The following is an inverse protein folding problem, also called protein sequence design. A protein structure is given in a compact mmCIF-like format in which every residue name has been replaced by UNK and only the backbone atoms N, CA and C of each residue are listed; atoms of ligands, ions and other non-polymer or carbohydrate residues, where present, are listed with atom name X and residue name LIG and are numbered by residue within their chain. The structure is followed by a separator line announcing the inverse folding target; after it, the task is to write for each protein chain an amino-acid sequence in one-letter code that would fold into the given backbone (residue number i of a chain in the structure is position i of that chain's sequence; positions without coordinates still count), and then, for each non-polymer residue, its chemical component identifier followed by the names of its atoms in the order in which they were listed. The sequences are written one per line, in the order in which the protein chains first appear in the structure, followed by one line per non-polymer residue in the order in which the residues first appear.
data_IF_507479438604
#
_entry.id   IF_507479438604
#
_cell.length_a   1.000
_cell.length_b   1.000
_cell.length_c   1.000
_cell.angle_alpha   90.00
_cell.angle_beta   90.00
_cell.angle_gamma   90.00
#
_symmetry.space_group_name_H-M   'P 1'
#
loop_
_entity.id
_entity.type
_entity.pdbx_description
1 polymer ?
#
# COMPACT_ATOMS: atom_id res chain seq x y z
N UNK A 1 -13.22 1.21 -9.92
CA UNK A 1 -13.41 -0.41 -9.48
C UNK A 1 -11.73 -0.65 -9.09
N UNK A 2 -11.81 -1.69 -7.84
CA UNK A 2 -10.32 -1.90 -7.22
C UNK A 2 -9.49 -2.58 -7.83
N UNK A 3 -8.63 -2.38 -8.18
CA UNK A 3 -7.16 -2.95 -8.73
C UNK A 3 -6.68 -4.30 -8.33
N UNK A 4 -7.20 -4.50 -7.25
CA UNK A 4 -7.08 -6.02 -6.15
C UNK A 4 -7.82 -7.22 -7.05
N UNK A 5 -6.96 -8.23 -7.01
CA UNK A 5 -7.81 -9.33 -7.42
C UNK A 5 -7.86 -10.30 -6.17
N UNK A 6 -9.00 -11.39 -6.00
CA UNK A 6 -9.19 -12.19 -5.18
C UNK A 6 -8.00 -13.26 -4.80
N UNK A 7 -7.32 -13.49 -3.96
CA UNK A 7 -5.95 -14.35 -4.17
C UNK A 7 -6.30 -15.68 -3.94
N UNK A 8 -8.46 -16.11 -4.00
CA UNK A 8 -8.24 -17.69 -3.73
C UNK A 8 -8.72 -17.97 -5.59
N UNK A 9 -9.82 -16.95 -5.90
CA UNK A 9 -9.93 -17.07 -7.05
C UNK A 9 -9.86 -16.45 -8.15
N UNK A 10 -9.18 -15.63 -7.98
CA UNK A 10 -8.39 -14.75 -9.22
C UNK A 10 -9.27 -13.67 -9.71
N UNK A 11 -10.85 -13.70 -9.49
CA UNK A 11 -11.80 -12.58 -10.21
C UNK A 11 -11.32 -11.58 -9.27
N UNK A 12 -11.37 -10.29 -9.81
CA UNK A 12 -11.74 -9.13 -9.30
C UNK A 12 -12.63 -8.39 -7.72
N UNK A 13 -11.70 -7.67 -7.20
CA UNK A 13 -12.19 -7.71 -5.94
C UNK A 13 -12.68 -6.05 -5.91
N UNK A 14 -14.49 -6.38 -5.73
CA UNK A 14 -15.25 -4.57 -5.54
C UNK A 14 -14.87 -4.44 -4.19
N UNK A 15 -14.45 -3.42 -3.64
CA UNK A 15 -15.10 -2.31 -2.73
C UNK A 15 -15.64 -1.99 -2.26
N UNK A 16 -16.65 -2.61 -0.83
CA UNK A 16 -17.31 -2.35 0.17
C UNK A 16 -17.33 -1.53 1.03
N UNK A 17 -18.43 -0.99 1.78
CA UNK A 17 -18.23 0.11 3.02
C UNK A 17 -16.71 -0.25 3.95
N UNK A 18 -16.79 -1.63 4.18
CA UNK A 18 -16.04 -2.07 5.19
C UNK A 18 -15.10 -3.56 4.65
N UNK A 19 -15.30 -3.59 3.24
CA UNK A 19 -14.88 -4.99 2.86
C UNK A 19 -14.28 -5.14 1.15
N UNK A 20 -13.40 -5.93 0.63
CA UNK A 20 -13.64 -6.25 -0.44
C UNK A 20 -14.11 -7.56 -0.72
N UNK A 21 -14.68 -7.81 -1.47
CA UNK A 21 -15.83 -8.73 -2.24
C UNK A 21 -16.03 -9.33 -3.79
N UNK A 22 -15.02 -10.58 -3.77
CA UNK A 22 -15.65 -11.00 -5.16
C UNK A 22 -16.58 -11.70 -5.83
N UNK A 23 -17.15 -12.20 -7.03
CA UNK A 23 -18.24 -12.67 -7.19
C UNK A 23 -18.83 -13.97 -6.67
N UNK A 24 -17.58 -14.29 -6.26
CA UNK A 24 -17.51 -16.46 -6.01
C UNK A 24 -18.24 -15.57 -4.24
N UNK A 25 -18.17 -15.09 -3.33
CA UNK A 25 -18.75 -14.28 -2.49
C UNK A 25 -17.24 -14.62 -1.21
N UNK A 26 -15.87 -15.02 -1.51
CA UNK A 26 -14.57 -14.40 -0.75
C UNK A 26 -14.91 -13.11 -0.72
N UNK A 27 -14.65 -12.76 0.86
CA UNK A 27 -14.68 -11.55 1.55
C UNK A 27 -13.56 -11.30 2.25
N UNK A 28 -13.19 -10.29 2.42
CA UNK A 28 -11.71 -9.80 3.29
C UNK A 28 -11.74 -8.08 4.20
N UNK A 29 -11.95 -8.25 4.83
CA UNK A 29 -12.45 -7.01 6.00
C UNK A 29 -10.82 -5.70 5.79
N UNK A 30 -11.70 -4.86 5.85
CA UNK A 30 -10.54 -3.89 5.57
C UNK A 30 -10.56 -3.78 7.21
N UNK A 31 -9.22 -3.39 7.40
CA UNK A 31 -8.97 -2.93 9.14
C UNK A 31 -9.03 -1.58 9.47
N UNK A 32 -9.60 -1.42 10.83
CA UNK A 32 -9.66 0.39 10.57
C UNK A 32 -8.23 1.06 10.40
N UNK A 33 -7.69 0.93 10.18
CA UNK A 33 -6.19 1.71 9.48
C UNK A 33 -6.56 1.59 8.17
N UNK A 34 -7.49 1.29 7.86
CA UNK A 34 -7.63 1.32 6.02
C UNK A 34 -7.37 0.33 5.05
N UNK A 35 -6.22 -0.59 5.27
CA UNK A 35 -5.62 -1.88 4.85
C UNK A 35 -6.52 -3.02 4.87
N UNK A 36 -5.77 -4.03 3.69
CA UNK A 36 -7.00 -5.01 3.93
C UNK A 36 -5.59 -6.20 3.65
N UNK A 37 -5.89 -7.45 4.26
CA UNK A 37 -5.11 -8.17 4.38
C UNK A 37 -5.51 -9.12 3.28
N UNK A 38 -4.58 -9.52 2.45
CA UNK A 38 -5.14 -10.35 1.47
C UNK A 38 -4.09 -11.65 1.48
N UNK A 39 -3.53 -12.24 2.05
CA UNK A 39 -2.26 -13.03 2.67
C UNK A 39 -3.04 -14.33 3.14
N UNK A 40 -3.20 -15.34 2.15
CA UNK A 40 -4.18 -16.43 2.73
C UNK A 40 -3.36 -16.85 3.83
N UNK A 41 -4.02 -17.74 5.22
CA UNK A 41 -3.60 -18.45 6.47
C UNK A 41 -2.72 -19.47 5.31
N UNK A 42 -2.73 -20.01 4.55
CA UNK A 42 -1.93 -21.29 3.83
C UNK A 42 -0.43 -20.96 3.49
N UNK A 43 -0.32 -19.33 2.86
CA UNK A 43 0.49 -18.89 2.36
C UNK A 43 1.56 -18.51 3.58
N UNK A 44 1.22 -18.23 5.47
CA UNK A 44 1.60 -17.83 6.16
C UNK A 44 2.42 -18.81 6.72
N UNK A 45 4.14 -18.92 6.25
CA UNK A 45 4.81 -19.98 7.07
C UNK A 45 5.66 -19.25 8.31
N UNK A 46 5.28 -19.91 9.11
CA UNK A 46 5.45 -20.46 10.72
C UNK A 46 6.60 -18.91 10.80
N UNK A 47 7.24 -18.38 9.64
CA UNK A 47 8.69 -17.24 10.38
C UNK A 47 8.11 -16.67 9.57
N UNK A 48 7.92 -15.17 10.48
CA UNK A 48 7.35 -14.13 10.15
C UNK A 48 8.28 -13.49 8.85
N UNK A 49 7.21 -13.04 7.85
CA UNK A 49 8.03 -12.45 6.50
C UNK A 49 7.80 -11.04 7.17
N UNK A 50 8.90 -10.14 6.43
CA UNK A 50 9.28 -9.02 6.71
C UNK A 50 9.58 -8.47 8.26
N UNK A 51 9.12 -7.41 8.46
CA UNK A 51 9.33 -6.70 10.12
C UNK A 51 9.23 -7.34 11.15
N UNK A 52 9.12 -7.21 11.88
CA UNK A 52 7.93 -7.62 13.52
C UNK A 52 7.53 -6.32 13.77
N UNK A 53 6.25 -6.26 14.75
CA UNK A 53 5.94 -5.03 15.09
C UNK A 53 6.87 -3.93 15.69
N UNK A 54 7.84 -4.25 15.99
CA UNK A 54 8.88 -3.29 17.03
C UNK A 54 9.70 -3.01 16.32
N UNK A 55 10.00 -3.33 14.76
CA UNK A 55 10.72 -2.98 13.62
C UNK A 55 10.29 -2.35 13.40
N UNK A 56 8.98 -2.08 12.56
CA UNK A 56 7.88 -1.59 12.21
C UNK A 56 7.89 -0.12 13.08
N UNK A 57 7.37 -0.24 14.31
CA UNK A 57 7.28 0.90 15.35
C UNK A 57 8.48 1.62 15.44
N UNK A 58 9.85 1.03 15.02
CA UNK A 58 10.57 2.02 15.18
C UNK A 58 11.11 2.85 14.40
N UNK A 59 10.95 2.56 12.96
CA UNK A 59 10.96 2.71 11.58
C UNK A 59 9.79 3.95 11.49
N UNK A 60 8.86 3.75 12.15
CA UNK A 60 7.69 4.86 12.24
C UNK A 60 8.24 6.07 12.88
N UNK A 61 8.54 5.39 14.12
CA UNK A 61 9.18 6.61 15.18
C UNK A 61 10.27 7.55 14.51
N UNK A 62 11.36 6.68 13.72
CA UNK A 62 12.75 7.17 13.25
C UNK A 62 12.22 8.00 11.80
N UNK A 63 11.11 7.40 11.01
CA UNK A 63 10.97 8.53 9.78
C UNK A 63 10.34 9.45 10.17
N UNK A 64 9.60 9.72 11.46
CA UNK A 64 8.48 11.29 11.91
C UNK A 64 9.23 11.72 12.18
N UNK A 65 10.68 12.24 12.52
CA UNK A 65 11.34 13.04 12.90
C UNK A 65 11.77 13.93 11.73
N UNK A 66 11.71 13.42 10.66
CA UNK A 66 12.21 13.94 10.02
C UNK A 66 13.95 13.68 8.90
N UNK A 67 14.62 13.26 9.54
CA UNK A 67 15.65 12.47 8.80
C UNK A 67 15.78 12.43 7.70
N UNK A 68 14.71 11.61 7.31
CA UNK A 68 14.88 11.55 5.61
C UNK A 68 13.69 12.26 4.58
N UNK A 69 13.26 13.46 5.07
CA UNK A 69 12.52 13.90 4.81
C UNK A 69 12.86 14.62 3.21
N UNK A 70 14.35 15.02 3.29
CA UNK A 70 14.70 14.99 1.92
C UNK A 70 14.93 14.31 1.00
N UNK A 71 15.35 12.95 1.21
CA UNK A 71 15.24 11.52 0.42
C UNK A 71 13.82 11.47 -0.07
N UNK A 72 12.67 11.69 0.40
CA UNK A 72 10.92 11.44 -0.03
C UNK A 72 10.94 12.59 -0.85
N UNK A 73 11.47 14.02 -0.63
CA UNK A 73 11.08 15.32 -1.48
C UNK A 73 11.70 14.80 -3.09
N UNK A 74 12.97 13.94 -3.13
CA UNK A 74 13.70 13.41 -4.02
C UNK A 74 13.20 12.67 -4.80
N UNK A 75 12.45 11.36 -4.46
CA UNK A 75 12.25 10.59 -4.61
C UNK A 75 10.40 10.95 -5.22
N UNK A 76 10.13 12.13 -4.30
CA UNK A 76 8.48 12.66 -5.07
C UNK A 76 8.77 12.88 -6.24
N UNK A 77 9.99 13.84 -6.20
CA UNK A 77 10.06 14.76 -7.65
C UNK A 77 10.04 13.95 -8.91
N UNK A 78 10.93 13.19 -8.41
CA UNK A 78 11.47 11.93 -9.41
C UNK A 78 10.34 11.31 -10.13
N UNK A 79 9.24 10.67 -9.49
CA UNK A 79 7.90 10.33 -9.63
C UNK A 79 7.57 11.00 -10.67
N UNK A 80 7.25 12.42 -10.10
CA UNK A 80 6.15 13.18 -10.33
C UNK A 80 6.92 13.88 -12.08
N UNK A 81 7.89 13.76 -12.35
CA UNK A 81 8.90 14.47 -13.21
C UNK A 81 8.09 13.31 -15.10
N UNK A 82 8.36 11.59 -14.22
CA UNK A 82 8.29 11.13 -15.37
C UNK A 82 6.58 10.31 -15.03
N UNK A 83 5.62 10.54 -14.29
CA UNK A 83 4.29 10.22 -14.01
C UNK A 83 3.34 11.05 -15.08
N UNK A 84 2.79 10.58 -16.14
CA UNK A 84 1.90 11.37 -16.55
C UNK A 84 0.31 10.95 -16.37
N UNK A 85 -0.13 10.17 -15.64
CA UNK A 85 -1.33 9.12 -15.24
C UNK A 85 -1.07 8.07 -15.15
N UNK A 86 -2.06 7.44 -14.46
CA UNK A 86 -2.61 5.94 -14.56
C UNK A 86 -1.95 5.44 -13.18
N UNK A 87 -1.36 4.18 -13.14
CA UNK A 87 -1.35 3.46 -11.43
C UNK A 87 0.12 3.51 -11.53
N UNK A 88 0.37 3.76 -9.93
CA UNK A 88 1.62 3.26 -9.38
C UNK A 88 1.60 2.16 -7.88
N UNK A 89 2.33 1.57 -8.59
CA UNK A 89 2.54 0.11 -7.63
C UNK A 89 3.54 0.83 -6.57
N UNK A 90 3.83 0.90 -5.28
CA UNK A 90 4.53 0.91 -4.29
C UNK A 90 4.84 -0.87 -3.88
N UNK A 91 5.36 -1.35 -3.97
CA UNK A 91 5.92 -2.85 -3.92
C UNK A 91 6.79 -2.76 -2.77
N UNK A 92 6.27 -3.25 -1.18
CA UNK A 92 7.53 -3.01 -0.18
C UNK A 92 7.53 -1.83 0.37
N UNK A 93 6.33 -0.78 0.79
CA UNK A 93 5.70 0.26 0.89
C UNK A 93 6.16 0.37 2.77
N UNK A 94 6.48 -0.70 3.06
CA UNK A 94 6.08 -0.61 4.69
C UNK A 94 4.77 0.12 5.52
N UNK A 95 5.59 1.05 6.26
CA UNK A 95 4.05 1.86 6.75
C UNK A 95 3.99 2.82 6.21
N UNK A 96 4.24 3.18 4.93
CA UNK A 96 4.01 3.93 3.92
C UNK A 96 4.31 5.40 4.38
N UNK A 97 5.52 5.70 4.92
CA UNK A 97 6.23 7.02 4.48
C UNK A 97 6.62 7.70 3.66
N UNK A 98 7.35 6.90 2.65
CA UNK A 98 7.45 7.56 1.31
C UNK A 98 6.45 7.64 0.28
N UNK A 99 5.45 6.27 0.30
CA UNK A 99 3.90 6.42 -0.11
C UNK A 99 3.30 7.62 -0.31
N UNK A 100 2.86 8.16 0.84
CA UNK A 100 2.15 9.29 1.22
C UNK A 100 3.11 10.57 0.28
N UNK A 101 4.07 10.52 0.55
CA UNK A 101 4.89 11.84 0.40
C UNK A 101 5.07 12.11 -0.80
N UNK A 102 4.84 10.87 -1.78
CA UNK A 102 4.80 10.45 -3.52
C UNK A 102 3.90 10.54 -3.94
N UNK A 103 2.25 9.93 -3.17
CA UNK A 103 1.33 10.50 -3.63
C UNK A 103 0.54 11.60 -3.77
N UNK A 104 0.73 12.09 -2.15
CA UNK A 104 0.65 13.95 -2.78
C UNK A 104 1.31 14.64 -3.59
N UNK A 105 2.60 14.32 -4.03
CA UNK A 105 3.15 15.18 -5.10
C UNK A 105 2.66 15.00 -6.26
N UNK A 106 2.75 14.13 -6.60
CA UNK A 106 1.70 13.12 -7.75
C UNK A 106 0.39 13.75 -7.89
N UNK A 107 -0.67 13.78 -6.86
CA UNK A 107 -1.72 14.30 -6.91
C UNK A 107 -2.10 15.70 -6.76
N UNK A 108 -1.04 16.65 -6.74
CA UNK A 108 -1.04 17.63 -6.56
C UNK A 108 -0.50 18.16 -8.24
N UNK A 109 -0.32 17.23 -9.30
CA UNK A 109 0.05 17.87 -10.58
C UNK A 109 -0.74 17.00 -11.35
N UNK A 110 -1.43 15.99 -11.20
CA UNK A 110 -2.69 15.21 -12.20
C UNK A 110 -3.66 14.45 -10.83
N UNK A 111 -5.08 14.41 -11.02
CA UNK A 111 -5.91 13.59 -10.42
C UNK A 111 -6.36 12.50 -10.95
N UNK A 112 -5.59 12.15 -12.05
CA UNK A 112 -5.47 10.98 -12.96
C UNK A 112 -4.47 9.96 -12.26
N UNK A 113 -4.36 9.90 -11.09
CA UNK A 113 -3.54 8.95 -9.91
C UNK A 113 -4.25 7.89 -9.33
N UNK A 114 -4.42 6.59 -9.98
CA UNK A 114 -4.31 5.15 -8.79
C UNK A 114 -3.19 4.84 -8.17
N UNK A 115 -3.57 4.67 -6.57
CA UNK A 115 -1.84 4.22 -5.86
C UNK A 115 -2.31 2.77 -5.30
N UNK A 116 -1.47 1.62 -5.86
CA UNK A 116 -1.53 0.77 -4.76
C UNK A 116 -0.50 0.63 -3.88
N UNK A 117 -0.60 0.34 -3.01
CA UNK A 117 0.68 -0.03 -1.88
C UNK A 117 0.87 -1.06 -1.39
N UNK A 118 1.21 -2.65 -1.73
CA UNK A 118 1.61 -3.21 -0.76
C UNK A 118 3.00 -3.56 -0.17
N UNK A 119 2.95 -4.35 0.95
CA UNK A 119 4.03 -4.85 1.93
C UNK A 119 3.57 -6.21 2.52
N UNK A 120 4.22 -6.92 2.79
CA UNK A 120 4.29 -8.12 3.73
C UNK A 120 4.41 -8.47 5.05
N UNK A 121 4.77 -7.20 5.83
CA UNK A 121 5.05 -7.42 6.86
C UNK A 121 3.83 -6.66 7.64
#
# INVERSE_FOLDING_TARGET
MSKYICPVCRLPLTKQEHSYKCEKGHCFDIAAKGYVNLLLSKDMNAKLPGDNKMMVNARVDFLSKGYYSHLADEMSRAVTEIFTGGVILDAGCGEGYYTEKIYEAVKAKTDNVYLCAVDIS
#
